data_IF_964776289254
#
_entry.id   IF_964776289254
#
_cell.length_a   1.000
_cell.length_b   1.000
_cell.length_c   1.000
_cell.angle_alpha   90.00
_cell.angle_beta   90.00
_cell.angle_gamma   90.00
#
_symmetry.space_group_name_H-M   'P 1'
#
loop_
_entity.id
_entity.type
_entity.pdbx_description
1 polymer ?
#
# COMPACT_ATOMS: atom_id res chain seq x y z
N UNK A 1 -5.32 -54.14 44.01
CA UNK A 1 -4.38 -52.70 44.49
C UNK A 1 -3.82 -53.06 43.31
N UNK A 2 -3.89 -53.99 42.35
CA UNK A 2 -3.12 -53.67 40.67
C UNK A 2 -4.00 -52.90 40.47
N UNK A 3 -5.50 -52.30 40.34
CA UNK A 3 -6.17 -51.62 39.21
C UNK A 3 -6.15 -50.52 39.60
N UNK A 4 -5.61 -49.60 41.08
CA UNK A 4 -5.13 -48.21 41.28
C UNK A 4 -3.80 -47.83 40.83
N UNK A 5 -2.82 -48.78 40.79
CA UNK A 5 -1.88 -48.56 40.33
C UNK A 5 -1.49 -47.78 39.10
N UNK A 6 -2.12 -48.37 37.86
CA UNK A 6 -2.50 -48.72 36.57
C UNK A 6 -3.18 -46.77 36.33
N UNK A 7 -4.40 -46.89 36.96
CA UNK A 7 -5.00 -44.99 36.80
C UNK A 7 -4.12 -43.86 37.43
N UNK A 8 -3.56 -44.43 38.35
CA UNK A 8 -2.21 -42.97 38.65
C UNK A 8 -0.70 -42.66 37.61
N UNK A 9 -0.58 -43.55 36.77
CA UNK A 9 0.02 -43.16 35.87
C UNK A 9 -0.69 -43.50 34.57
N UNK A 10 -1.54 -43.72 34.19
CA UNK A 10 -2.79 -42.54 32.67
C UNK A 10 -2.73 -41.76 33.22
N UNK A 11 -3.00 -41.17 34.56
CA UNK A 11 -3.51 -39.31 34.82
C UNK A 11 -1.73 -38.73 34.95
N UNK A 12 -0.85 -39.37 35.31
CA UNK A 12 0.59 -38.62 35.42
C UNK A 12 0.95 -38.52 33.74
N UNK A 13 0.56 -39.16 32.95
CA UNK A 13 0.77 -39.51 31.04
C UNK A 13 0.11 -38.48 30.79
N UNK A 14 -1.45 -38.41 30.75
CA UNK A 14 -1.94 -37.59 30.36
C UNK A 14 -2.08 -35.67 31.09
N UNK A 15 -1.11 -35.92 32.43
CA UNK A 15 -1.12 -34.42 32.55
C UNK A 15 0.07 -34.05 32.11
N UNK A 16 1.40 -35.08 31.89
CA UNK A 16 2.53 -34.66 31.07
C UNK A 16 1.92 -34.32 29.61
N UNK A 17 1.20 -34.96 28.95
CA UNK A 17 1.04 -35.01 27.63
C UNK A 17 0.31 -33.28 27.06
N UNK A 18 -0.71 -33.23 28.26
CA UNK A 18 -1.71 -32.33 28.44
C UNK A 18 -0.39 -30.79 28.44
N UNK A 19 0.38 -30.90 29.18
CA UNK A 19 1.68 -29.39 29.55
C UNK A 19 2.32 -29.53 28.56
N UNK A 20 2.57 -30.90 27.43
CA UNK A 20 3.93 -30.51 26.53
C UNK A 20 2.89 -29.55 25.24
N UNK A 21 1.21 -30.08 24.99
CA UNK A 21 0.54 -29.19 24.23
C UNK A 21 0.09 -28.04 24.35
N UNK A 22 0.53 -27.76 25.44
CA UNK A 22 0.24 -26.42 25.95
C UNK A 22 1.44 -25.48 26.33
N UNK A 23 2.73 -26.08 26.29
CA UNK A 23 3.66 -25.26 25.90
C UNK A 23 4.05 -24.72 24.24
N UNK A 24 3.50 -25.72 23.76
CA UNK A 24 3.46 -25.87 22.35
C UNK A 24 2.69 -24.36 21.81
N UNK A 25 1.78 -24.39 22.28
CA UNK A 25 1.17 -23.06 21.59
C UNK A 25 1.28 -21.20 22.21
N UNK A 26 2.18 -21.08 22.97
CA UNK A 26 2.64 -19.97 23.57
C UNK A 26 3.77 -19.01 21.98
N UNK A 27 4.25 -19.88 21.77
CA UNK A 27 5.75 -19.62 20.66
C UNK A 27 5.24 -18.81 19.57
N UNK A 28 3.61 -19.16 19.28
CA UNK A 28 3.25 -18.78 17.79
C UNK A 28 3.33 -17.00 17.90
N UNK A 29 2.80 -16.45 19.22
CA UNK A 29 2.37 -14.55 19.16
C UNK A 29 4.14 -13.95 18.94
N UNK A 30 5.34 -14.79 19.80
CA UNK A 30 6.23 -14.04 19.81
C UNK A 30 6.90 -14.21 18.37
N UNK A 31 6.85 -15.19 17.75
CA UNK A 31 7.22 -15.23 16.60
C UNK A 31 6.46 -14.01 15.44
N UNK A 32 5.40 -13.76 15.35
CA UNK A 32 4.46 -13.08 14.72
C UNK A 32 5.44 -11.30 15.12
N UNK A 33 5.44 -11.00 16.81
CA UNK A 33 5.56 -10.01 17.06
C UNK A 33 7.52 -9.71 16.94
N UNK A 34 8.41 -10.82 16.44
CA UNK A 34 9.60 -10.85 16.08
C UNK A 34 9.70 -10.52 14.44
N UNK A 35 8.99 -11.29 13.56
CA UNK A 35 9.05 -11.04 12.24
C UNK A 35 8.18 -9.68 11.79
N UNK A 36 7.20 -9.17 12.99
CA UNK A 36 7.00 -7.82 12.70
C UNK A 36 8.09 -7.28 12.79
N UNK A 37 8.30 -6.80 13.68
CA UNK A 37 10.10 -6.04 14.31
C UNK A 37 10.81 -6.20 13.43
N UNK A 38 11.54 -7.53 12.70
CA UNK A 38 12.40 -7.45 11.11
C UNK A 38 11.63 -7.05 10.49
N UNK A 39 10.17 -6.68 10.16
CA UNK A 39 10.13 -5.86 8.81
C UNK A 39 10.50 -4.22 9.02
N UNK A 40 10.19 -4.02 10.61
CA UNK A 40 9.95 -2.61 10.77
C UNK A 40 11.18 -2.22 11.00
N UNK A 41 12.22 -2.94 11.09
CA UNK A 41 13.80 -2.84 11.22
C UNK A 41 14.08 -2.51 9.56
N UNK A 42 14.29 -3.17 8.69
CA UNK A 42 13.72 -2.97 7.22
C UNK A 42 13.60 -2.05 6.80
N UNK A 43 12.43 -1.32 7.04
CA UNK A 43 12.16 0.12 6.54
C UNK A 43 12.02 0.79 7.11
N UNK A 44 12.87 1.11 8.58
CA UNK A 44 13.01 1.94 9.75
C UNK A 44 11.25 2.62 10.74
N UNK A 45 9.89 2.34 10.00
CA UNK A 45 9.01 2.77 10.27
C UNK A 45 8.06 1.26 10.81
N UNK A 46 7.38 1.87 11.62
CA UNK A 46 6.05 0.94 12.16
C UNK A 46 5.27 0.36 10.60
N UNK A 47 4.54 -0.46 11.18
CA UNK A 47 3.42 -1.29 10.25
C UNK A 47 2.42 -0.50 9.50
N UNK A 48 1.77 0.46 11.31
CA UNK A 48 0.56 1.17 11.04
C UNK A 48 1.00 2.40 9.96
N UNK A 49 2.19 2.75 9.93
CA UNK A 49 3.00 3.90 9.05
C UNK A 49 2.70 3.66 7.48
N UNK A 50 2.62 2.28 7.32
CA UNK A 50 2.69 1.85 6.02
C UNK A 50 1.53 2.13 5.10
N UNK A 51 1.89 3.05 3.89
CA UNK A 51 0.93 3.18 2.93
C UNK A 51 0.11 2.13 2.50
N UNK A 52 -1.15 2.59 2.00
CA UNK A 52 -2.12 0.85 1.70
C UNK A 52 -1.21 0.18 0.23
N UNK A 53 -0.38 1.14 -0.68
CA UNK A 53 0.37 0.35 -1.83
C UNK A 53 1.22 -0.30 -1.08
N UNK A 54 2.41 -0.14 -0.26
CA UNK A 54 3.23 -0.77 0.49
C UNK A 54 2.66 -2.42 1.35
N UNK A 55 1.34 -2.28 1.85
CA UNK A 55 0.56 -3.06 2.31
C UNK A 55 0.66 -4.40 1.60
N UNK A 56 -0.48 -4.08 0.23
CA UNK A 56 -0.60 -4.86 -0.64
C UNK A 56 0.37 -5.30 -1.55
N UNK A 57 1.88 -4.83 -1.51
CA UNK A 57 2.60 -5.62 -2.33
C UNK A 57 3.28 -6.21 -0.78
N UNK A 58 3.39 -6.35 0.34
CA UNK A 58 3.90 -7.30 1.20
C UNK A 58 3.21 -8.19 1.25
N UNK A 59 1.65 -8.22 0.79
CA UNK A 59 1.00 -9.38 0.70
C UNK A 59 1.41 -9.81 -0.82
N UNK A 60 1.21 -9.05 -1.64
CA UNK A 60 1.92 -9.99 -2.77
C UNK A 60 3.30 -10.53 -3.13
N UNK A 61 4.02 -10.04 -2.31
CA UNK A 61 5.41 -10.90 -2.33
C UNK A 61 5.35 -12.32 -1.12
N UNK A 62 3.77 -12.36 -0.93
CA UNK A 62 3.79 -13.96 -0.49
C UNK A 62 2.53 -14.76 -1.06
N UNK A 63 2.22 -14.17 -2.09
CA UNK A 63 1.14 -14.85 -2.99
C UNK A 63 0.04 -14.33 -2.28
N UNK A 64 -0.48 -13.49 -1.27
CA UNK A 64 -1.64 -13.17 -0.81
C UNK A 64 -2.24 -11.97 -1.43
N UNK A 65 -3.65 -12.11 -2.04
CA UNK A 65 -4.29 -10.90 -2.62
C UNK A 65 -5.60 -10.86 -1.63
N UNK A 66 -5.36 -9.29 -1.29
CA UNK A 66 -6.76 -8.96 -0.52
C UNK A 66 -8.10 -8.66 -1.07
N UNK A 67 -8.88 -9.49 -1.60
CA UNK A 67 -9.89 -9.48 -1.90
C UNK A 67 -11.08 -8.73 -1.02
N UNK A 68 -11.78 -7.44 -1.27
CA UNK A 68 -12.73 -7.24 -0.45
C UNK A 68 -11.98 -6.33 0.38
N UNK A 69 -10.99 -5.85 0.64
CA UNK A 69 -10.15 -4.80 1.97
C UNK A 69 -10.53 -3.67 1.54
N UNK A 70 -11.66 -3.22 1.92
CA UNK A 70 -12.29 -1.54 1.55
C UNK A 70 -11.28 -0.81 2.80
N UNK A 71 -11.08 -1.39 4.07
CA UNK A 71 -10.40 -0.12 4.70
C UNK A 71 -9.11 -0.51 4.93
N UNK A 72 -8.19 0.26 5.73
CA UNK A 72 -6.84 -0.15 6.00
C UNK A 72 -6.27 -1.15 6.88
N UNK A 73 -7.47 -0.93 8.28
CA UNK A 73 -7.33 -1.84 9.30
C UNK A 73 -7.87 -3.42 8.86
N UNK A 74 -8.51 -3.70 7.59
CA UNK A 74 -8.69 -5.26 7.10
C UNK A 74 -7.58 -5.18 6.52
N UNK A 75 -6.18 -4.51 5.50
CA UNK A 75 -5.20 -4.87 5.27
C UNK A 75 -4.26 -5.11 6.15
N UNK A 76 -4.34 -4.22 7.17
CA UNK A 76 -3.04 -4.45 8.38
C UNK A 76 -3.14 -5.60 8.84
N UNK A 77 -4.87 -6.27 9.13
CA UNK A 77 -4.60 -7.38 10.09
C UNK A 77 -4.73 -8.91 8.96
N UNK A 78 -5.01 -8.61 8.06
CA UNK A 78 -4.24 -9.62 6.97
C UNK A 78 -2.55 -9.67 6.61
N UNK A 79 -2.11 -8.77 6.85
CA UNK A 79 -0.28 -8.51 6.88
C UNK A 79 -0.05 -9.37 8.28
N UNK A 80 -0.71 -8.79 9.03
CA UNK A 80 0.36 -9.75 10.64
C UNK A 80 -0.55 -11.08 10.40
N UNK A 81 -1.56 -11.52 9.95
CA UNK A 81 -1.67 -12.87 9.86
C UNK A 81 -1.18 -13.68 8.88
N UNK A 82 -0.54 -13.00 7.42
CA UNK A 82 0.57 -13.51 6.91
C UNK A 82 1.70 -13.52 6.93
N UNK A 83 2.17 -12.68 7.47
CA UNK A 83 3.83 -12.17 8.28
C UNK A 83 4.58 -13.39 8.23
N UNK A 84 3.67 -14.35 9.29
CA UNK A 84 4.64 -15.84 9.19
C UNK A 84 4.47 -16.70 7.90
N UNK A 85 3.95 -16.65 6.29
CA UNK A 85 4.32 -17.76 5.28
C UNK A 85 5.20 -16.76 5.17
N UNK A 86 6.25 -17.47 4.42
CA UNK A 86 7.24 -17.93 4.16
C UNK A 86 7.08 -17.34 2.39
N UNK A 87 7.95 -16.23 2.58
CA UNK A 87 7.84 -15.18 1.19
C UNK A 87 8.44 -16.35 0.01
N UNK A 88 6.97 -16.39 -0.63
CA UNK A 88 6.84 -17.44 -1.58
C UNK A 88 7.52 -16.64 -3.09
N UNK A 89 8.82 -16.44 -2.90
CA UNK A 89 9.76 -16.10 -4.44
C UNK A 89 9.18 -17.06 -5.60
N UNK A 90 7.87 -16.20 -6.07
CA UNK A 90 7.27 -16.40 -7.30
C UNK A 90 7.32 -15.09 -8.26
N UNK A 91 7.94 -15.43 -9.33
CA UNK A 91 7.37 -14.95 -10.55
C UNK A 91 6.91 -13.36 -10.75
N UNK A 92 8.26 -12.33 -11.54
CA UNK A 92 7.64 -11.83 -11.95
C UNK A 92 6.61 -11.52 -12.81
N UNK A 93 5.48 -11.09 -11.50
CA UNK A 93 4.61 -10.87 -12.70
C UNK A 93 4.39 -9.89 -13.53
N UNK A 94 3.88 -9.63 -15.04
CA UNK A 94 3.98 -9.33 -16.05
C UNK A 94 4.08 -7.56 -15.69
N UNK A 95 4.62 -6.66 -16.35
CA UNK A 95 5.07 -5.74 -15.69
C UNK A 95 4.01 -4.92 -16.57
N UNK A 96 2.38 -5.15 -15.65
CA UNK A 96 1.37 -4.19 -17.03
C UNK A 96 2.13 -2.99 -16.77
N UNK A 97 2.81 -2.83 -18.13
CA UNK A 97 2.76 -1.59 -19.16
C UNK A 97 1.25 -1.83 -19.59
N UNK A 98 0.73 -0.37 -19.87
CA UNK A 98 -0.52 0.17 -20.13
C UNK A 98 -1.55 0.04 -19.46
N UNK A 99 -1.42 1.59 -18.86
CA UNK A 99 -2.94 2.60 -18.63
C UNK A 99 -3.64 2.34 -20.18
N UNK A 100 -4.63 2.12 -20.04
CA UNK A 100 -5.79 1.78 -20.59
C UNK A 100 -6.59 3.24 -21.02
N UNK A 101 -5.68 4.11 -21.16
CA UNK A 101 -5.97 5.72 -21.92
C UNK A 101 -6.06 5.54 -22.94
N UNK A 102 -6.98 6.07 -23.79
CA UNK A 102 -7.59 5.89 -24.90
C UNK A 102 -7.33 4.23 -26.16
N UNK A 103 -9.01 4.26 -25.87
CA UNK A 103 -9.74 4.06 -27.15
C UNK A 103 -10.62 4.99 -27.14
N UNK A 104 -10.17 6.23 -27.49
CA UNK A 104 -10.91 7.52 -28.29
C UNK A 104 -10.12 7.41 -29.78
N UNK A 105 -10.99 7.22 -30.97
CA UNK A 105 -10.59 7.16 -31.97
C UNK A 105 -9.45 8.03 -32.31
N UNK A 106 -8.33 7.92 -32.48
CA UNK A 106 -7.46 8.91 -33.21
C UNK A 106 -7.73 9.26 -34.15
N UNK A 107 -8.31 10.36 -34.12
CA UNK A 107 -8.62 10.85 -35.81
C UNK A 107 -7.28 11.71 -36.31
N UNK A 108 -6.43 11.51 -37.36
CA UNK A 108 -5.34 12.26 -37.99
C UNK A 108 -5.62 13.77 -37.50
N UNK A 109 -4.61 14.11 -37.47
CA UNK A 109 -4.56 15.97 -37.87
C UNK A 109 -4.88 16.48 -38.65
N UNK A 110 -5.63 16.67 -39.10
CA UNK A 110 -6.16 17.42 -40.47
C UNK A 110 -5.61 19.34 -40.31
N UNK A 111 -4.54 19.54 -40.47
CA UNK A 111 -4.11 20.98 -39.98
C UNK A 111 -4.20 21.99 -40.45
N UNK A 112 -6.06 22.36 -40.80
CA UNK A 112 -6.30 23.33 -41.83
C UNK A 112 -7.31 23.57 -40.85
N UNK A 113 -7.91 23.65 -39.97
CA UNK A 113 -9.05 24.61 -38.80
C UNK A 113 -9.04 24.47 -37.51
N UNK A 114 -8.36 24.57 -37.00
CA UNK A 114 -7.58 24.60 -35.45
C UNK A 114 -7.47 26.04 -35.20
N UNK A 115 -6.69 26.82 -36.26
CA UNK A 115 -6.37 28.04 -36.36
C UNK A 115 -7.47 29.08 -35.89
N UNK A 116 -8.67 28.90 -36.90
CA UNK A 116 -9.78 29.47 -37.07
C UNK A 116 -11.04 29.02 -35.21
N UNK A 117 -10.81 28.30 -34.89
CA UNK A 117 -11.13 27.79 -33.30
C UNK A 117 -10.80 28.68 -32.65
N UNK A 118 -9.03 28.61 -32.56
CA UNK A 118 -8.24 29.82 -31.44
C UNK A 118 -8.93 30.94 -31.83
N UNK A 119 -8.94 31.41 -32.64
CA UNK A 119 -8.86 33.09 -32.68
C UNK A 119 -10.30 33.36 -32.06
N UNK A 120 -11.33 32.16 -32.54
CA UNK A 120 -12.84 32.61 -31.82
C UNK A 120 -13.00 32.28 -30.56
N UNK A 121 -11.93 31.62 -29.85
CA UNK A 121 -11.77 31.35 -28.43
C UNK A 121 -11.30 32.51 -27.56
N UNK A 122 -9.90 33.04 -28.15
CA UNK A 122 -9.70 34.50 -27.80
C UNK A 122 -10.05 35.40 -27.45
N UNK A 123 -11.20 36.07 -28.75
CA UNK A 123 -12.42 36.59 -29.29
C UNK A 123 -13.19 36.74 -27.91
N UNK A 124 -14.09 35.50 -27.96
CA UNK A 124 -14.95 34.87 -26.26
C UNK A 124 -14.10 35.27 -25.02
N UNK A 125 -12.81 34.96 -25.02
CA UNK A 125 -12.25 35.50 -23.49
C UNK A 125 -11.48 37.06 -23.39
N UNK A 126 -11.41 37.84 -24.44
CA UNK A 126 -11.89 38.97 -24.63
C UNK A 126 -12.59 39.98 -24.05
N UNK A 127 -14.04 39.35 -23.97
CA UNK A 127 -15.05 39.99 -23.89
C UNK A 127 -15.61 39.64 -22.36
N UNK A 128 -15.49 39.06 -21.55
CA UNK A 128 -15.90 39.21 -20.13
C UNK A 128 -15.15 39.86 -19.17
N UNK A 129 -16.41 40.78 -18.96
CA UNK A 129 -16.43 41.68 -18.01
C UNK A 129 -15.52 41.14 -16.32
N UNK A 130 -14.60 41.77 -16.49
CA UNK A 130 -13.71 41.42 -15.07
C UNK A 130 -12.65 40.44 -14.81
N UNK A 131 -11.94 40.66 -15.89
CA UNK A 131 -10.92 39.81 -16.15
C UNK A 131 -9.35 40.64 -16.26
N UNK A 132 -9.89 42.17 -15.72
CA UNK A 132 -8.28 42.97 -16.24
C UNK A 132 -7.38 42.47 -14.44
N UNK A 133 -8.03 41.83 -13.39
CA UNK A 133 -7.34 41.77 -12.67
C UNK A 133 -6.50 40.31 -12.35
N UNK A 134 -6.41 39.60 -13.38
CA UNK A 134 -5.79 38.52 -13.06
C UNK A 134 -4.16 38.72 -13.31
N UNK A 135 -3.81 39.26 -12.21
CA UNK A 135 -2.27 39.23 -12.13
C UNK A 135 -1.68 37.97 -12.38
N UNK A 136 -1.62 37.18 -13.60
CA UNK A 136 -1.03 35.99 -13.96
C UNK A 136 1.26 36.38 -13.64
N UNK A 137 1.25 36.03 -12.50
CA UNK A 137 2.51 35.44 -11.89
C UNK A 137 3.28 35.03 -13.04
N UNK A 138 4.22 35.49 -13.64
CA UNK A 138 5.08 34.83 -14.39
C UNK A 138 5.80 33.62 -13.93
N UNK A 139 6.63 33.15 -14.67
CA UNK A 139 7.59 32.04 -13.81
C UNK A 139 8.72 32.78 -12.82
N UNK A 140 9.51 33.69 -13.85
CA UNK A 140 10.36 34.74 -12.78
C UNK A 140 9.37 35.09 -11.74
N UNK A 141 8.96 35.45 -11.44
CA UNK A 141 8.08 35.96 -10.05
C UNK A 141 8.54 34.86 -9.06
N UNK A 142 7.87 33.63 -9.25
CA UNK A 142 7.88 32.42 -8.84
C UNK A 142 9.33 32.43 -7.84
N UNK A 143 10.08 32.42 -8.44
CA UNK A 143 11.47 31.93 -8.66
C UNK A 143 12.19 33.11 -7.70
N UNK A 144 12.03 34.37 -8.24
CA UNK A 144 12.20 35.57 -6.96
C UNK A 144 11.67 35.13 -5.59
N UNK A 145 10.67 35.18 -5.38
CA UNK A 145 10.01 34.36 -4.05
C UNK A 145 10.96 33.00 -3.50
N UNK A 146 11.03 32.34 -3.55
CA UNK A 146 12.14 31.37 -3.56
C UNK A 146 13.64 31.56 -3.21
N UNK A 147 14.17 32.57 -3.63
CA UNK A 147 15.34 33.04 -3.18
C UNK A 147 15.41 33.70 -1.94
N UNK A 148 14.36 34.76 -2.17
CA UNK A 148 14.02 35.69 -0.56
C UNK A 148 14.54 34.77 0.54
N UNK A 149 13.94 33.60 0.85
CA UNK A 149 13.91 32.75 2.26
C UNK A 149 15.11 32.09 1.98
N UNK A 150 16.42 32.47 1.93
CA UNK A 150 17.66 31.66 2.33
C UNK A 150 18.75 32.63 2.84
N UNK A 151 17.95 34.16 3.63
CA UNK A 151 18.84 34.80 4.69
C UNK A 151 18.35 35.36 6.04
N UNK A 152 17.34 34.30 6.28
CA UNK A 152 16.73 34.42 7.52
C UNK A 152 16.98 33.10 8.67
#
# INVERSE_FOLDING_TARGET
KIMRSSILVFILLASVVFVIQVLAAENDQDEKLKAIAALEEKKGKSIEKFSVKELKELLRERGVQCTGCSEKSHILEKVRETILQPVTAKTEDPKKTEDPKKNRPRRPPTDSKRDKDLDDILAKLKNMPGGENIKVMTRDDIDMLKQGKSDL
#
